data_IF_083938478344
#
_entry.id   IF_083938478344
#
_cell.length_a   1.000
_cell.length_b   1.000
_cell.length_c   1.000
_cell.angle_alpha   90.00
_cell.angle_beta   90.00
_cell.angle_gamma   90.00
#
_symmetry.space_group_name_H-M   'P 1'
#
loop_
_entity.id
_entity.type
_entity.pdbx_description
1 polymer ?
#
# COMPACT_ATOMS: atom_id res chain seq x y z
N UNK A 1 -13.76 7.10 -5.56
CA UNK A 1 -12.48 6.54 -4.91
C UNK A 1 -11.74 6.20 -5.33
N UNK A 2 -10.13 5.61 -4.51
CA UNK A 2 -8.84 5.18 -5.00
C UNK A 2 -9.01 3.90 -5.97
N UNK A 3 -9.98 2.72 -5.75
CA UNK A 3 -10.12 2.22 -7.03
C UNK A 3 -10.56 2.47 -7.71
N UNK A 4 -11.10 3.28 -8.11
CA UNK A 4 -11.92 4.07 -9.91
C UNK A 4 -10.36 4.72 -10.36
N UNK A 5 -9.66 5.42 -9.69
CA UNK A 5 -8.66 6.04 -10.05
C UNK A 5 -7.34 5.01 -10.90
N UNK A 6 -7.30 3.90 -9.84
CA UNK A 6 -6.39 2.89 -9.80
C UNK A 6 -6.90 1.97 -11.22
N UNK A 7 -8.10 2.09 -11.55
CA UNK A 7 -8.73 1.16 -12.79
C UNK A 7 -8.53 1.82 -14.01
N UNK A 8 -8.79 3.58 -13.87
CA UNK A 8 -8.06 4.32 -15.24
C UNK A 8 -6.69 3.63 -14.96
N UNK A 9 -6.20 4.10 -14.21
CA UNK A 9 -4.72 4.12 -14.62
C UNK A 9 -4.26 2.72 -15.05
N UNK A 10 -4.30 2.00 -14.42
CA UNK A 10 -4.05 0.52 -15.31
C UNK A 10 -4.57 0.49 -17.08
N UNK A 11 -5.97 0.66 -16.97
CA UNK A 11 -6.68 1.07 -18.59
C UNK A 11 -5.97 1.95 -19.58
N UNK A 12 -5.49 2.95 -18.63
CA UNK A 12 -4.52 3.55 -19.30
C UNK A 12 -2.90 3.40 -20.09
N UNK A 13 -2.66 2.63 -18.79
CA UNK A 13 -1.31 2.05 -19.01
C UNK A 13 -1.30 1.26 -20.10
N UNK A 14 -2.73 0.20 -20.11
CA UNK A 14 -2.72 -1.16 -20.95
C UNK A 14 -2.89 -0.05 -22.71
N UNK A 15 -2.91 0.99 -22.60
CA UNK A 15 -3.16 1.40 -23.77
C UNK A 15 -1.81 2.11 -24.31
N UNK A 16 -1.38 2.70 -23.10
CA UNK A 16 0.31 2.97 -23.80
C UNK A 16 1.55 1.57 -24.10
N UNK A 17 0.94 0.21 -23.37
CA UNK A 17 1.71 -1.07 -23.82
C UNK A 17 1.42 -1.53 -25.17
N UNK A 18 0.06 -0.99 -25.50
CA UNK A 18 -0.08 -1.17 -27.01
C UNK A 18 0.40 -0.56 -28.19
N UNK A 19 1.15 0.48 -27.52
CA UNK A 19 1.89 1.62 -28.35
C UNK A 19 3.48 1.04 -27.88
N UNK A 20 3.71 0.13 -27.32
CA UNK A 20 5.40 -0.41 -27.71
C UNK A 20 5.90 -0.23 -26.24
N UNK A 21 5.46 0.29 -24.98
CA UNK A 21 5.54 0.60 -23.93
C UNK A 21 5.84 -0.71 -23.35
N UNK A 22 6.63 -1.81 -22.45
CA UNK A 22 7.11 -3.05 -22.51
C UNK A 22 6.33 -3.25 -20.56
N UNK A 23 5.92 -2.24 -20.15
CA UNK A 23 5.25 -2.34 -18.69
C UNK A 23 4.90 -1.44 -18.26
N UNK A 24 3.90 -1.04 -17.07
CA UNK A 24 4.13 -0.02 -15.93
C UNK A 24 4.49 -0.29 -14.78
N UNK A 25 3.90 1.25 -14.53
CA UNK A 25 4.89 1.38 -13.01
C UNK A 25 3.20 2.09 -12.29
N UNK A 26 2.43 1.95 -11.52
CA UNK A 26 1.37 2.86 -10.68
C UNK A 26 1.57 2.50 -9.63
N UNK A 27 1.52 3.94 -8.80
CA UNK A 27 1.96 4.18 -6.98
C UNK A 27 0.00 5.16 -6.83
N UNK A 28 -0.31 4.13 -5.71
CA UNK A 28 -1.57 4.50 -5.79
C UNK A 28 -1.79 5.34 -4.20
N UNK A 29 -1.78 6.00 -3.50
CA UNK A 29 -1.39 6.34 -2.15
C UNK A 29 -3.15 5.80 -1.17
N UNK A 30 -3.44 6.00 -0.25
CA UNK A 30 -4.49 6.28 0.44
C UNK A 30 -4.10 7.27 1.49
N UNK A 31 -4.00 8.48 1.07
CA UNK A 31 -3.01 9.58 1.94
C UNK A 31 -4.09 9.80 3.10
N UNK A 32 -5.32 9.58 3.05
CA UNK A 32 -6.64 10.04 3.97
C UNK A 32 -6.17 9.23 5.12
N UNK A 33 -5.71 8.28 5.52
CA UNK A 33 -5.43 7.21 6.49
C UNK A 33 -4.35 8.30 7.02
N UNK A 34 -3.37 8.41 6.92
CA UNK A 34 -2.59 9.29 7.70
C UNK A 34 -2.85 10.67 8.27
N UNK A 35 -4.24 11.22 7.40
CA UNK A 35 -4.39 12.35 7.96
C UNK A 35 -5.39 12.29 9.22
N UNK A 36 -6.42 11.13 9.14
CA UNK A 36 -7.12 10.47 10.15
C UNK A 36 -6.45 10.26 11.57
N UNK A 37 -5.49 9.54 11.33
CA UNK A 37 -4.04 8.93 12.19
C UNK A 37 -3.62 10.23 12.99
N UNK A 38 -3.45 11.44 12.24
CA UNK A 38 -2.79 13.01 12.68
C UNK A 38 -4.00 13.29 13.80
N UNK A 39 -5.00 13.10 13.37
CA UNK A 39 -6.29 13.94 14.38
C UNK A 39 -6.88 12.75 15.46
N UNK A 40 -6.27 11.76 15.79
CA UNK A 40 -6.85 10.52 16.36
C UNK A 40 -8.28 10.35 15.83
N UNK A 41 -8.46 10.52 14.92
CA UNK A 41 -10.44 10.43 14.58
C UNK A 41 -10.15 8.50 13.75
N UNK A 42 -10.45 8.23 14.58
CA UNK A 42 -11.07 6.55 14.36
C UNK A 42 -11.99 6.01 13.39
N UNK A 43 -12.95 6.86 13.27
CA UNK A 43 -14.29 6.56 12.04
C UNK A 43 -13.86 7.61 10.97
N UNK A 44 -13.13 8.58 11.02
CA UNK A 44 -12.20 8.82 9.59
C UNK A 44 -11.55 7.57 8.97
N UNK A 45 -10.43 7.06 9.88
CA UNK A 45 -9.25 6.06 9.32
C UNK A 45 -10.11 4.73 9.16
N UNK A 46 -10.96 4.52 9.53
CA UNK A 46 -11.68 3.27 9.17
C UNK A 46 -12.50 3.23 7.79
N UNK A 47 -13.29 4.85 7.37
CA UNK A 47 -13.41 4.52 6.23
C UNK A 47 -12.20 4.67 4.98
N UNK A 48 -11.80 5.38 5.61
CA UNK A 48 -10.46 5.82 4.54
C UNK A 48 -9.74 4.13 4.28
N UNK A 49 -9.54 3.43 5.14
CA UNK A 49 -9.15 2.32 5.42
C UNK A 49 -9.78 1.28 4.57
N UNK A 50 -10.96 1.37 4.15
CA UNK A 50 -11.81 0.26 3.42
C UNK A 50 -12.03 1.22 1.94
N UNK A 51 -12.01 2.20 1.91
CA UNK A 51 -11.43 2.60 0.31
C UNK A 51 -10.31 2.62 0.10
N UNK A 52 -9.29 2.27 0.80
CA UNK A 52 -7.97 1.53 0.11
C UNK A 52 -8.06 -0.08 0.26
N UNK A 53 -8.42 -0.56 1.35
CA UNK A 53 -8.78 -1.74 0.70
C UNK A 53 -9.53 -2.59 -0.49
N UNK A 54 -10.74 -1.82 -0.82
CA UNK A 54 -11.12 -1.57 -2.02
C UNK A 54 -10.36 -1.62 -3.06
N UNK A 55 -9.33 -0.55 -2.87
CA UNK A 55 -8.60 -0.15 -4.29
C UNK A 55 -7.32 -1.71 -4.10
N UNK A 56 -6.83 -2.43 -3.06
CA UNK A 56 -6.03 -3.57 -3.26
C UNK A 56 -7.09 -4.60 -3.60
N UNK A 57 -8.00 -4.89 -3.19
CA UNK A 57 -8.60 -6.02 -4.17
C UNK A 57 -8.81 -5.84 -5.12
N UNK A 58 -9.48 -4.53 -6.16
CA UNK A 58 -8.75 -4.61 -7.26
C UNK A 58 -7.89 -4.57 -7.78
N UNK A 59 -6.51 -4.13 -6.95
CA UNK A 59 -5.44 -4.56 -7.86
C UNK A 59 -5.11 -6.37 -7.57
N UNK A 60 -5.13 -6.61 -6.56
CA UNK A 60 -5.59 -8.46 -6.46
C UNK A 60 -6.00 -8.81 -7.79
N UNK A 61 -6.76 -8.37 -8.24
CA UNK A 61 -7.88 -8.93 -9.07
C UNK A 61 -6.95 -8.70 -10.43
N UNK A 62 -7.25 -7.79 -11.03
CA UNK A 62 -5.95 -7.58 -11.51
C UNK A 62 -4.72 -8.45 -11.99
N UNK A 63 -4.36 -8.50 -10.59
CA UNK A 63 -2.43 -9.27 -11.01
C UNK A 63 -3.38 -10.67 -11.02
N UNK A 64 -3.97 -11.15 -10.29
CA UNK A 64 -4.52 -12.68 -10.86
C UNK A 64 -5.42 -12.92 -12.25
N UNK A 65 -5.51 -11.75 -12.78
CA UNK A 65 -6.09 -12.18 -14.28
C UNK A 65 -4.76 -11.82 -14.99
N UNK A 66 -3.89 -11.03 -15.33
CA UNK A 66 -2.90 -10.99 -15.79
C UNK A 66 -1.64 -11.59 -15.38
N UNK A 67 -1.30 -12.06 -14.52
CA UNK A 67 -0.26 -13.56 -14.26
C UNK A 67 1.30 -12.51 -14.04
N UNK A 68 1.23 -11.46 -14.58
CA UNK A 68 2.13 -10.54 -14.86
C UNK A 68 2.53 -9.48 -14.02
N UNK A 69 1.80 -9.19 -13.16
CA UNK A 69 1.41 -7.93 -12.27
C UNK A 69 1.98 -8.17 -11.14
N UNK A 70 3.25 -7.61 -10.45
CA UNK A 70 3.23 -7.22 -9.05
C UNK A 70 2.68 -6.53 -8.54
N UNK A 71 2.19 -6.74 -7.26
CA UNK A 71 1.18 -5.95 -6.34
C UNK A 71 2.11 -6.04 -4.79
N UNK A 72 2.38 -4.40 -4.40
CA UNK A 72 3.38 -3.86 -3.05
C UNK A 72 2.36 -3.24 -2.50
N UNK A 73 1.81 -3.65 -1.01
CA UNK A 73 0.89 -3.09 -0.38
C UNK A 73 1.91 -2.66 0.95
N UNK A 74 1.92 -1.59 0.75
CA UNK A 74 2.91 -1.01 2.21
C UNK A 74 2.51 0.11 2.76
N UNK A 75 3.16 0.76 3.90
CA UNK A 75 3.09 2.39 4.64
C UNK A 75 4.87 3.03 4.47
N UNK A 76 5.03 3.86 4.45
CA UNK A 76 5.88 4.96 4.58
C UNK A 76 6.43 4.96 6.05
N UNK A 77 4.77 4.93 6.72
CA UNK A 77 5.56 4.55 8.22
C UNK A 77 3.84 4.90 9.05
N UNK A 78 4.13 4.22 10.37
CA UNK A 78 2.99 4.68 11.10
C UNK A 78 2.67 5.79 11.98
N UNK A 79 1.25 5.89 11.98
CA UNK A 79 0.73 7.21 12.33
C UNK A 79 0.17 7.37 13.63
N UNK A 80 0.12 7.76 15.21
CA UNK A 80 -1.00 7.97 15.66
C UNK A 80 -1.18 7.21 17.20
N UNK A 81 0.38 6.32 16.58
CA UNK A 81 0.23 5.26 17.49
C UNK A 81 -0.59 4.06 17.85
N UNK A 82 -1.57 4.12 16.77
CA UNK A 82 -2.43 3.57 17.15
C UNK A 82 -2.48 1.86 17.96
N UNK A 83 -3.37 1.80 18.26
CA UNK A 83 -3.31 0.52 19.51
C UNK A 83 -4.75 -0.41 19.05
N UNK A 84 -4.41 -1.45 19.13
CA UNK A 84 -5.90 -2.57 18.80
C UNK A 84 -5.28 -3.59 19.97
N UNK A 85 -6.53 -3.28 20.99
CA UNK A 85 -6.48 -4.26 22.13
C UNK A 85 -7.47 -4.76 22.44
N UNK A 86 -8.14 -5.72 22.92
CA UNK A 86 -9.52 -6.79 23.51
C UNK A 86 -10.17 -5.98 24.32
N UNK A 87 -11.53 -5.60 23.71
CA UNK A 87 -12.22 -4.73 24.60
C UNK A 87 -12.24 -5.38 26.05
N UNK A 88 -12.51 -6.47 26.31
CA UNK A 88 -12.42 -7.21 28.11
C UNK A 88 -11.21 -7.91 28.09
N UNK A 89 -9.62 -7.81 28.62
CA UNK A 89 -8.79 -8.28 28.72
C UNK A 89 -8.83 -9.33 29.35
N UNK A 90 -9.88 -10.27 29.70
CA UNK A 90 -9.87 -11.07 31.54
C UNK A 90 -10.26 -12.35 30.30
N UNK A 91 -11.11 -12.62 29.09
CA UNK A 91 -11.77 -12.84 28.50
C UNK A 91 -11.14 -13.31 26.99
N UNK A 92 -9.95 -12.53 26.56
CA UNK A 92 -9.74 -12.64 25.26
C UNK A 92 -9.98 -12.67 24.01
N UNK A 93 -11.80 -12.20 24.13
CA UNK A 93 -11.79 -12.88 23.36
C UNK A 93 -12.03 -11.41 22.42
N UNK A 94 -12.30 -11.74 20.97
CA UNK A 94 -11.80 -10.74 20.08
C UNK A 94 -13.36 -10.24 19.38
N UNK A 95 -14.16 -10.61 19.94
CA UNK A 95 -15.68 -10.18 19.33
C UNK A 95 -16.04 -8.81 19.86
N UNK A 96 -15.29 -7.71 20.24
CA UNK A 96 -14.79 -6.40 20.94
C UNK A 96 -13.38 -6.11 20.40
N UNK A 97 -13.33 -5.03 19.95
CA UNK A 97 -12.17 -4.95 20.29
C UNK A 97 -12.06 -3.50 20.61
N UNK A 98 -10.93 -2.74 21.42
CA UNK A 98 -11.17 -1.08 21.48
C UNK A 98 -9.53 -0.97 20.80
N UNK A 99 -10.10 0.33 20.53
CA UNK A 99 -8.97 1.13 19.74
C UNK A 99 -8.45 2.55 20.75
N UNK A 100 -7.02 2.83 20.64
CA UNK A 100 -6.84 3.90 21.22
C UNK A 100 -5.32 4.62 20.50
N UNK A 101 -5.01 6.01 20.49
CA UNK A 101 -4.32 6.83 19.67
C UNK A 101 -3.39 6.81 20.92
N UNK A 102 -1.46 6.61 20.74
CA UNK A 102 -0.72 6.84 22.05
C UNK A 102 -0.27 7.88 21.69
N UNK A 103 -0.10 8.79 20.60
CA UNK A 103 0.17 10.40 20.05
C UNK A 103 -1.07 11.49 21.05
N UNK A 104 -0.55 12.49 20.83
CA UNK A 104 -1.35 13.44 21.67
C UNK A 104 -2.50 13.92 20.05
N UNK A 105 -3.73 14.65 20.28
CA UNK A 105 -4.60 14.71 19.17
C UNK A 105 -3.95 16.09 18.60
N UNK A 106 -4.04 16.16 16.95
CA UNK A 106 -3.22 16.90 16.27
C UNK A 106 -1.64 17.32 16.48
N UNK A 107 -0.91 16.90 16.85
CA UNK A 107 0.28 16.77 17.26
C UNK A 107 0.93 16.20 16.03
N UNK A 108 0.32 16.09 15.22
CA UNK A 108 0.76 14.96 13.60
C UNK A 108 2.60 14.21 13.97
N UNK A 109 1.91 13.06 15.22
CA UNK A 109 3.30 12.11 15.47
C UNK A 109 3.31 11.35 14.59
N UNK A 110 4.13 10.93 14.18
CA UNK A 110 4.29 9.66 13.34
C UNK A 110 5.45 8.56 14.60
N UNK A 111 5.21 7.42 14.41
CA UNK A 111 6.37 6.52 15.21
C UNK A 111 6.96 5.79 14.85
N UNK A 112 8.20 5.37 14.92
CA UNK A 112 8.98 4.21 14.71
C UNK A 112 8.43 2.78 14.82
N UNK A 113 7.49 2.65 14.72
CA UNK A 113 6.99 1.45 14.86
C UNK A 113 7.41 0.67 13.22
N UNK A 114 7.69 -0.43 13.27
CA UNK A 114 8.34 -1.02 11.87
C UNK A 114 6.58 -1.40 11.11
N UNK A 115 6.55 -0.84 9.63
CA UNK A 115 5.61 -1.39 9.00
C UNK A 115 5.25 -2.65 8.18
N UNK A 116 4.66 -3.17 7.91
CA UNK A 116 4.69 -4.68 6.97
C UNK A 116 4.25 -4.15 5.32
N UNK A 117 4.94 -5.06 4.86
CA UNK A 117 4.86 -5.12 3.45
C UNK A 117 4.51 -6.25 2.78
N UNK A 118 3.49 -6.23 2.26
CA UNK A 118 2.95 -7.42 1.19
C UNK A 118 3.24 -7.28 0.22
N UNK A 119 3.04 -8.27 -0.54
CA UNK A 119 3.89 -8.45 -1.90
C UNK A 119 2.74 -10.00 -2.65
N UNK A 120 2.39 -9.79 -3.55
CA UNK A 120 1.54 -11.08 -4.60
C UNK A 120 2.11 -10.65 -6.05
N UNK A 121 2.53 -11.80 -6.54
CA UNK A 121 2.38 -11.92 -8.00
C UNK A 121 4.45 -12.11 -8.53
N UNK A 122 4.61 -12.14 -9.54
CA UNK A 122 6.10 -12.55 -9.99
C UNK A 122 7.05 -11.53 -9.31
N UNK A 123 8.19 -11.86 -8.42
CA UNK A 123 9.30 -10.84 -7.91
C UNK A 123 8.50 -10.58 -6.23
N UNK A 124 7.60 -11.35 -5.66
CA UNK A 124 6.78 -10.88 -4.67
C UNK A 124 7.75 -11.72 -4.09
N UNK A 125 8.48 -12.64 -3.63
CA UNK A 125 10.09 -13.74 -3.21
C UNK A 125 10.96 -12.90 -2.64
N UNK A 126 11.40 -10.90 -3.38
CA UNK A 126 11.95 -10.67 -3.30
C UNK A 126 11.77 -9.26 -1.93
N UNK A 127 10.37 -9.43 -1.29
CA UNK A 127 10.31 -8.57 -0.30
C UNK A 127 9.85 -9.38 1.11
N UNK A 128 10.50 -10.50 1.28
CA UNK A 128 10.71 -11.18 2.84
C UNK A 128 11.36 -10.70 3.90
N UNK A 129 11.08 -11.00 4.65
CA UNK A 129 11.89 -10.32 6.15
C UNK A 129 11.97 -8.99 6.59
N UNK A 130 12.71 -8.78 7.30
CA UNK A 130 13.09 -7.05 7.61
C UNK A 130 14.06 -6.39 6.12
N UNK A 131 13.38 -5.73 5.81
CA UNK A 131 13.93 -4.62 4.97
C UNK A 131 14.29 -3.20 5.32
N UNK A 132 15.27 -2.63 5.02
CA UNK A 132 15.04 -1.13 4.69
C UNK A 132 14.36 -0.86 3.29
N UNK A 133 13.97 0.73 4.08
CA UNK A 133 12.92 1.30 2.78
C UNK A 133 13.87 1.44 1.26
N UNK A 134 15.05 1.76 1.67
CA UNK A 134 15.33 1.78 0.45
C UNK A 134 15.69 0.28 -0.67
N UNK A 135 15.69 -0.85 0.68
CA UNK A 135 15.89 -2.17 -0.65
C UNK A 135 14.28 -2.43 -1.23
N UNK A 136 13.26 -1.78 -1.19
CA UNK A 136 12.27 -1.83 -2.00
C UNK A 136 12.51 -1.16 -3.36
N UNK A 137 12.48 0.01 -3.40
CA UNK A 137 13.55 0.33 -4.58
C UNK A 137 14.29 -1.22 -5.06
N UNK A 138 14.87 -1.13 -5.07
CA UNK A 138 15.90 -2.22 -5.75
C UNK A 138 15.21 -3.39 -5.68
N UNK A 139 14.46 -4.00 -5.12
CA UNK A 139 13.56 -5.63 -5.33
C UNK A 139 12.60 -5.12 -6.46
N UNK A 140 11.79 -3.85 -6.69
CA UNK A 140 11.50 -3.13 -7.54
C UNK A 140 11.93 -3.38 -8.90
N UNK A 141 12.89 -3.09 -9.00
CA UNK A 141 14.14 -2.37 -10.25
C UNK A 141 14.28 -3.97 -10.73
N UNK A 142 14.73 -4.76 -9.78
CA UNK A 142 14.69 -6.48 -10.37
C UNK A 142 13.87 -6.89 -10.92
N UNK A 143 12.51 -6.71 -9.93
CA UNK A 143 11.39 -7.70 -10.80
C UNK A 143 10.36 -7.13 -11.96
N UNK A 144 11.13 -5.72 -12.21
CA UNK A 144 10.55 -5.21 -13.82
C UNK A 144 11.60 -5.21 -14.54
N UNK A 145 12.94 -5.85 -14.38
CA UNK A 145 14.21 -6.16 -15.14
C UNK A 145 14.49 -5.31 -15.93
N UNK A 146 14.34 -3.70 -15.02
CA UNK A 146 14.84 -2.48 -15.42
C UNK A 146 16.22 -2.12 -14.48
N UNK A 147 17.30 -1.76 -15.32
CA UNK A 147 18.61 -0.93 -15.23
C UNK A 147 18.35 0.68 -15.36
N UNK A 148 19.12 1.31 -14.53
CA UNK A 148 19.44 2.55 -14.36
C UNK A 148 19.55 3.33 -15.68
N UNK A 149 19.60 2.44 -16.85
CA UNK A 149 20.08 2.89 -18.50
C UNK A 149 18.86 2.23 -19.27
N UNK A 150 17.51 1.55 -18.69
CA UNK A 150 16.59 1.83 -19.66
C UNK A 150 15.55 2.49 -19.64
N UNK A 151 15.53 3.79 -20.86
CA UNK A 151 14.99 4.81 -20.78
C UNK A 151 13.21 4.89 -21.16
N UNK A 152 12.58 5.99 -20.72
CA UNK A 152 11.10 5.73 -20.87
C UNK A 152 10.98 5.25 -22.73
N UNK A 153 9.32 5.04 -22.38
CA UNK A 153 9.02 4.69 -23.90
C UNK A 153 8.20 5.84 -24.34
N UNK A 154 8.51 6.78 -23.87
CA UNK A 154 8.14 8.34 -24.45
C UNK A 154 8.96 9.30 -24.87
N UNK A 155 9.60 8.15 -26.78
CA UNK A 155 10.75 9.02 -27.06
C UNK A 155 11.42 7.92 -28.25
N UNK A 156 10.21 7.57 -29.15
CA UNK A 156 10.03 6.50 -30.00
C UNK A 156 9.18 7.27 -31.14
#
# INVERSE_FOLDING_TARGET
SLAEMLQYSVTRSDLLMNQGCEGFFIMAEGSQVDWAGHVNDFDYLIREMEDFDEAVDLALEIAKERQDTLVLVTSDHEVGGLLIEPANPIDNSLDDVKFSFNTAVGSGTHTGVPVPVYAYGPGSENFTGTLDNTDIYYAMLAALDLDDKKGSCLGR
#
